data_IF_234752514874
#
_entry.id   IF_234752514874
#
_cell.length_a   1.000
_cell.length_b   1.000
_cell.length_c   1.000
_cell.angle_alpha   90.00
_cell.angle_beta   90.00
_cell.angle_gamma   90.00
#
_symmetry.space_group_name_H-M   'P 1'
#
loop_
_entity.id
_entity.type
_entity.pdbx_description
1 polymer ?
#
# COMPACT_ATOMS: atom_id res chain seq x y z
N UNK A 1 -1.82 -21.88 4.62
CA UNK A 1 -2.05 -20.47 4.73
C UNK A 1 -1.18 -20.49 3.23
N UNK A 2 -1.79 -18.60 2.67
CA UNK A 2 -1.30 -18.38 1.63
C UNK A 2 0.41 -17.90 1.90
N UNK A 3 1.12 -18.33 1.39
CA UNK A 3 2.70 -17.23 1.64
C UNK A 3 2.91 -15.94 0.26
N UNK A 4 3.42 -15.59 0.64
CA UNK A 4 3.54 -14.10 -0.27
C UNK A 4 4.81 -13.52 -0.03
N UNK A 5 5.36 -13.26 -1.03
CA UNK A 5 6.59 -11.95 -1.05
C UNK A 5 6.17 -10.40 -1.70
N UNK A 6 6.95 -9.85 -1.09
CA UNK A 6 7.22 -8.26 -1.29
C UNK A 6 8.18 -7.93 -2.82
N UNK A 7 7.91 -7.45 -3.96
CA UNK A 7 8.88 -7.42 -4.96
C UNK A 7 10.16 -6.59 -4.65
N UNK A 8 9.81 -5.67 -3.68
CA UNK A 8 11.37 -4.57 -3.36
C UNK A 8 11.63 -5.71 -2.78
N UNK A 9 11.65 -7.32 -2.14
CA UNK A 9 12.62 -7.83 -1.51
C UNK A 9 13.98 -8.29 -2.71
N UNK A 10 13.31 -8.49 -3.75
CA UNK A 10 14.14 -9.02 -4.64
C UNK A 10 14.48 -7.97 -6.56
N UNK A 11 15.49 -8.83 -6.81
CA UNK A 11 16.66 -7.38 -8.05
C UNK A 11 15.43 -8.52 -9.22
N UNK A 12 15.61 -7.43 -10.65
CA UNK A 12 15.07 -7.53 -11.86
C UNK A 12 14.18 -6.51 -11.79
N UNK A 13 13.56 -7.03 -13.44
CA UNK A 13 12.07 -6.26 -13.44
C UNK A 13 11.38 -7.15 -13.31
N UNK A 14 10.07 -6.29 -12.82
CA UNK A 14 8.78 -7.12 -12.23
C UNK A 14 8.21 -8.06 -13.01
N UNK A 15 8.23 -8.59 -14.50
CA UNK A 15 8.02 -9.91 -14.78
C UNK A 15 8.89 -10.52 -14.40
N UNK A 16 10.09 -10.45 -14.48
CA UNK A 16 11.41 -11.55 -14.11
C UNK A 16 11.11 -11.56 -12.37
N UNK A 17 10.72 -10.71 -11.58
CA UNK A 17 10.43 -10.80 -10.06
C UNK A 17 9.25 -12.01 -10.27
N UNK A 18 8.24 -11.97 -10.87
CA UNK A 18 6.97 -12.27 -11.05
C UNK A 18 7.14 -14.38 -11.55
N UNK A 19 8.37 -14.42 -12.24
CA UNK A 19 8.36 -15.82 -12.26
C UNK A 19 9.77 -16.33 -11.24
N UNK A 20 10.27 -15.35 -10.90
CA UNK A 20 10.77 -16.06 -9.31
C UNK A 20 10.28 -16.39 -8.73
N UNK A 21 9.66 -15.63 -8.05
CA UNK A 21 8.57 -15.44 -6.99
C UNK A 21 8.00 -17.32 -7.56
N UNK A 22 6.93 -17.01 -8.37
CA UNK A 22 6.18 -18.38 -8.67
C UNK A 22 7.15 -19.66 -8.60
N UNK A 23 8.45 -20.15 -9.69
CA UNK A 23 9.54 -21.06 -9.42
C UNK A 23 9.70 -21.11 -8.02
N UNK A 24 9.91 -20.12 -7.01
CA UNK A 24 10.23 -20.53 -6.04
C UNK A 24 8.91 -20.96 -4.83
N UNK A 25 7.77 -21.28 -5.61
CA UNK A 25 6.61 -21.97 -5.13
C UNK A 25 6.19 -21.10 -4.26
N UNK A 26 5.51 -19.42 -3.86
CA UNK A 26 4.91 -18.85 -3.56
C UNK A 26 3.61 -18.45 -4.10
N UNK A 27 2.44 -18.47 -2.99
CA UNK A 27 0.71 -18.73 -4.09
C UNK A 27 0.37 -16.77 -3.99
N UNK A 28 1.41 -15.69 -3.33
CA UNK A 28 0.80 -14.64 -3.16
C UNK A 28 2.19 -13.68 -3.56
N UNK A 29 1.96 -12.84 -4.14
CA UNK A 29 2.70 -11.36 -4.47
C UNK A 29 2.34 -10.07 -4.24
N UNK A 30 3.43 -9.73 -3.02
CA UNK A 30 3.02 -7.76 -2.69
C UNK A 30 3.67 -6.77 -3.85
N UNK A 31 3.00 -6.16 -4.40
CA UNK A 31 3.44 -5.05 -5.40
C UNK A 31 4.15 -3.86 -5.34
N UNK A 32 5.44 -3.68 -5.33
CA UNK A 32 6.08 -2.59 -5.18
C UNK A 32 5.53 -1.42 -6.20
N UNK A 33 5.51 -0.42 -5.58
CA UNK A 33 4.53 0.59 -6.38
C UNK A 33 5.60 0.78 -7.55
N UNK A 34 7.06 1.07 -7.07
CA UNK A 34 8.28 1.08 -8.11
C UNK A 34 8.70 0.51 -9.31
N UNK A 35 8.49 -0.76 -8.82
CA UNK A 35 8.26 -1.97 -10.13
C UNK A 35 7.77 -2.02 -11.15
N UNK A 36 6.26 -1.52 -11.29
CA UNK A 36 5.04 -0.70 -11.47
C UNK A 36 5.40 0.33 -12.31
N UNK A 37 6.12 1.19 -12.16
CA UNK A 37 6.14 2.44 -12.88
C UNK A 37 6.96 2.07 -13.39
N UNK A 38 8.28 1.10 -13.39
CA UNK A 38 9.67 1.14 -14.17
C UNK A 38 9.11 0.13 -15.26
N UNK A 39 7.95 -0.71 -15.11
CA UNK A 39 7.26 -1.59 -16.51
C UNK A 39 6.73 -0.40 -17.09
N UNK A 40 6.63 -1.25 -18.67
CA UNK A 40 6.37 -0.11 -19.90
C UNK A 40 5.00 -0.74 -20.32
N UNK A 41 4.65 -1.59 -19.89
CA UNK A 41 3.04 -2.43 -20.25
C UNK A 41 2.00 -1.41 -18.99
N UNK A 42 1.17 -2.43 -19.22
CA UNK A 42 -0.54 -1.70 -18.34
C UNK A 42 -0.22 -2.50 -17.04
N UNK A 43 -0.73 -2.28 -15.81
CA UNK A 43 -1.38 -3.17 -14.45
C UNK A 43 -1.94 -4.01 -15.18
N UNK A 44 -3.03 -3.92 -16.46
CA UNK A 44 -3.63 -5.04 -16.55
C UNK A 44 -2.73 -6.57 -17.02
N UNK A 45 -1.64 -6.38 -17.69
CA UNK A 45 -0.99 -7.47 -18.31
C UNK A 45 0.33 -7.57 -16.96
N UNK A 46 0.01 -7.07 -16.26
CA UNK A 46 1.00 -7.52 -14.66
C UNK A 46 0.11 -8.58 -13.95
N UNK A 47 -1.57 -8.23 -13.91
CA UNK A 47 -2.44 -9.11 -13.26
C UNK A 47 -2.63 -9.98 -14.16
N UNK A 48 -2.36 -9.81 -15.54
CA UNK A 48 -2.82 -11.37 -16.09
C UNK A 48 -1.42 -12.31 -15.94
N UNK A 49 -0.44 -11.95 -16.38
CA UNK A 49 0.94 -12.39 -15.82
C UNK A 49 1.26 -13.59 -14.42
N UNK A 50 0.43 -12.37 -13.33
CA UNK A 50 0.41 -12.97 -11.91
C UNK A 50 -0.71 -13.81 -12.11
N UNK A 51 -1.94 -13.80 -12.47
CA UNK A 51 -2.73 -14.89 -13.28
C UNK A 51 -2.38 -15.89 -13.76
N UNK A 52 -1.70 -16.11 -14.77
CA UNK A 52 -0.99 -16.91 -15.40
C UNK A 52 -0.05 -18.01 -14.52
N UNK A 53 0.96 -17.32 -13.80
CA UNK A 53 2.00 -18.13 -12.92
C UNK A 53 1.38 -18.52 -11.69
N UNK A 54 -0.29 -18.07 -11.66
CA UNK A 54 -1.06 -18.85 -10.33
C UNK A 54 -0.38 -18.14 -8.71
N UNK A 55 0.01 -16.59 -9.12
CA UNK A 55 -0.04 -15.81 -8.09
C UNK A 55 -0.97 -15.33 -7.71
N UNK A 56 -1.76 -14.82 -6.77
CA UNK A 56 -2.44 -13.77 -6.03
C UNK A 56 -1.79 -12.73 -5.95
N UNK A 57 -2.20 -11.29 -6.31
CA UNK A 57 -1.84 -10.00 -5.79
C UNK A 57 -2.33 -9.77 -4.48
N UNK A 58 -1.43 -10.11 -3.88
CA UNK A 58 -2.36 -9.61 -2.28
C UNK A 58 -2.00 -8.48 -1.70
N UNK A 59 -1.42 -7.64 -2.02
CA UNK A 59 -1.13 -6.14 -1.25
C UNK A 59 -0.45 -4.92 -2.14
N UNK A 60 -0.58 -4.29 -2.51
CA UNK A 60 0.03 -2.92 -2.99
C UNK A 60 0.68 -2.21 -2.01
N UNK A 61 1.98 -1.81 -2.49
CA UNK A 61 2.77 -0.68 -1.21
C UNK A 61 3.72 -0.03 -2.09
N UNK A 62 4.49 0.67 -1.49
CA UNK A 62 3.65 1.43 -0.64
C UNK A 62 2.36 2.89 -0.94
N UNK A 63 1.40 2.86 0.12
CA UNK A 63 1.46 4.65 0.32
C UNK A 63 2.03 5.30 1.66
N UNK A 64 2.41 6.38 1.28
CA UNK A 64 3.17 7.30 2.85
C UNK A 64 2.77 8.43 2.84
N UNK A 65 3.01 9.46 3.79
CA UNK A 65 3.39 10.42 4.08
C UNK A 65 1.70 11.06 4.56
N UNK A 66 0.46 9.97 4.63
CA UNK A 66 -0.95 10.40 4.52
C UNK A 66 -1.38 11.39 5.68
N UNK A 67 -1.45 10.76 7.41
CA UNK A 67 -2.02 10.83 8.53
C UNK A 67 -1.04 12.11 9.25
N UNK A 68 -1.67 13.43 9.60
CA UNK A 68 -1.20 14.08 10.39
C UNK A 68 -0.47 15.34 8.77
N UNK A 69 -0.73 15.58 7.94
CA UNK A 69 -0.34 16.43 7.12
C UNK A 69 -1.34 17.71 7.03
N UNK A 70 -0.49 18.40 6.78
CA UNK A 70 -1.07 20.39 6.90
C UNK A 70 -2.45 19.55 6.02
N UNK A 71 -3.67 20.44 5.80
CA UNK A 71 -4.63 20.56 5.40
C UNK A 71 -4.59 21.09 3.89
N UNK A 72 -3.50 21.29 3.44
CA UNK A 72 -3.32 21.61 1.45
C UNK A 72 -2.50 20.27 0.97
N UNK A 73 -1.62 19.68 1.94
CA UNK A 73 -1.42 18.33 1.65
C UNK A 73 -1.96 17.20 1.85
N UNK A 74 -3.27 17.78 2.89
CA UNK A 74 -4.06 16.07 2.88
C UNK A 74 -4.98 16.20 2.09
N UNK A 75 -5.13 17.40 1.02
CA UNK A 75 -6.79 17.57 -0.13
C UNK A 75 -5.59 16.58 -1.39
N UNK A 76 -4.39 17.18 -1.11
CA UNK A 76 -3.27 16.32 -2.06
C UNK A 76 -3.34 14.73 -2.04
N UNK A 77 -3.12 14.72 -1.02
CA UNK A 77 -3.07 13.22 -0.51
C UNK A 77 -4.44 12.26 -0.55
N UNK A 78 -5.74 13.17 -0.33
CA UNK A 78 -6.85 12.31 -0.72
C UNK A 78 -7.08 12.39 -2.28
N UNK A 79 -6.57 12.89 -3.21
CA UNK A 79 -6.39 13.12 -4.34
C UNK A 79 -5.17 11.74 -5.02
N UNK A 80 -4.44 11.45 -4.40
CA UNK A 80 -3.49 10.61 -4.31
C UNK A 80 -3.95 9.19 -4.29
N UNK A 81 -4.49 9.06 -3.17
CA UNK A 81 -5.16 7.80 -2.68
C UNK A 81 -6.35 7.30 -3.53
N UNK A 82 -7.08 8.20 -4.16
CA UNK A 82 -8.10 7.75 -5.65
C UNK A 82 -7.30 7.08 -6.76
N UNK A 83 -6.27 7.71 -7.10
CA UNK A 83 -5.36 7.36 -8.21
C UNK A 83 -4.78 5.97 -8.05
N UNK A 84 -4.18 5.84 -6.97
CA UNK A 84 -3.89 4.42 -6.28
C UNK A 84 -5.02 3.27 -6.71
N UNK A 85 -6.06 3.87 -6.01
CA UNK A 85 -6.98 2.83 -5.72
C UNK A 85 -7.93 2.59 -7.07
N UNK A 86 -7.75 3.76 -8.27
CA UNK A 86 -7.95 2.99 -9.72
C UNK A 86 -6.80 1.93 -10.14
N UNK A 87 -5.78 2.79 -10.00
CA UNK A 87 -4.53 1.52 -10.19
C UNK A 87 -4.51 0.22 -9.58
N UNK A 88 -4.86 -0.08 -8.14
CA UNK A 88 -4.74 -1.20 -7.99
C UNK A 88 -6.46 -1.97 -8.29
N UNK A 89 -7.88 -1.19 -9.04
CA UNK A 89 -8.65 -2.15 -9.47
C UNK A 89 -8.14 -2.51 -10.55
N UNK A 90 -7.66 -1.97 -11.57
CA UNK A 90 -6.32 -2.89 -13.08
C UNK A 90 -5.86 -3.44 -12.71
N UNK A 91 -4.86 -3.65 -11.29
CA UNK A 91 -4.20 -4.60 -10.72
C UNK A 91 -5.38 -5.87 -10.28
N UNK A 92 -6.56 -5.86 -10.03
CA UNK A 92 -7.18 -7.02 -9.02
C UNK A 92 -6.49 -6.77 -7.73
N UNK A 93 -5.96 -5.71 -6.94
CA UNK A 93 -5.58 -5.87 -5.87
C UNK A 93 -6.25 -5.31 -4.83
N UNK A 94 -6.93 -5.58 -3.35
CA UNK A 94 -7.86 -4.97 -2.58
C UNK A 94 -7.09 -5.07 -1.64
N UNK A 95 -5.76 -4.53 -1.28
CA UNK A 95 -5.26 -4.65 -0.26
C UNK A 95 -4.06 -3.09 -0.27
N UNK A 96 -4.11 -2.17 -0.25
CA UNK A 96 -2.64 -1.16 0.02
C UNK A 96 -2.35 -1.10 1.35
N UNK A 97 -0.86 -1.15 1.42
CA UNK A 97 -0.17 -1.42 2.72
C UNK A 97 0.17 0.44 2.43
N UNK A 98 -0.55 1.03 4.25
CA UNK A 98 -0.23 2.56 4.39
C UNK A 98 0.92 2.28 5.40
N UNK A 99 2.06 3.31 4.98
CA UNK A 99 3.16 3.24 6.39
C UNK A 99 2.63 4.84 6.59
N UNK A 100 3.18 4.44 8.38
CA UNK A 100 3.19 5.48 8.56
C UNK A 100 4.17 6.90 8.56
N UNK A 101 3.28 7.82 8.29
CA UNK A 101 4.36 9.67 8.20
C UNK A 101 5.96 9.64 8.91
N UNK A 102 6.62 9.92 7.85
CA UNK A 102 7.90 10.17 7.97
C UNK A 102 8.33 11.31 7.79
N UNK A 103 7.00 12.45 7.47
CA UNK A 103 7.81 13.96 7.47
C UNK A 103 8.06 14.71 8.73
N UNK A 104 9.27 15.50 8.83
CA UNK A 104 9.45 16.27 9.91
C UNK A 104 8.45 17.12 10.49
N UNK A 105 7.63 17.96 9.62
CA UNK A 105 6.35 18.93 9.84
C UNK A 105 5.10 17.88 10.21
N UNK A 106 4.53 16.87 9.84
CA UNK A 106 3.79 16.16 10.41
C UNK A 106 2.84 16.09 11.50
N UNK A 107 1.87 16.46 11.82
CA UNK A 107 1.17 16.41 12.97
C UNK A 107 1.66 15.47 13.98
N UNK A 108 1.56 15.84 15.48
CA UNK A 108 1.79 14.67 16.38
C UNK A 108 0.73 14.28 16.71
N UNK A 109 -0.68 15.46 16.59
CA UNK A 109 -1.77 15.63 17.50
C UNK A 109 -2.63 13.77 17.05
N UNK A 110 -2.74 13.23 17.67
CA UNK A 110 -3.76 11.67 17.50
C UNK A 110 -4.82 11.51 17.25
N UNK A 111 -5.87 13.19 17.39
CA UNK A 111 -7.09 12.70 16.54
C UNK A 111 -6.87 13.22 15.42
N UNK A 112 -6.19 14.14 14.96
CA UNK A 112 -6.07 14.36 13.62
C UNK A 112 -5.31 13.43 12.42
N UNK A 113 -4.56 12.58 13.07
CA UNK A 113 -3.75 11.52 12.47
C UNK A 113 -5.22 10.49 12.18
N UNK A 114 -6.31 9.93 13.08
CA UNK A 114 -7.32 9.14 13.07
C UNK A 114 -8.50 9.62 12.43
N UNK A 115 -8.37 10.40 12.35
CA UNK A 115 -9.43 12.01 11.56
C UNK A 115 -9.27 11.79 10.19
N UNK A 116 -8.26 11.70 10.05
CA UNK A 116 -7.23 11.64 8.43
C UNK A 116 -7.08 10.44 7.84
N UNK A 117 -7.07 9.07 8.79
CA UNK A 117 -7.19 7.57 8.97
C UNK A 117 -9.01 7.39 8.58
N UNK A 118 -9.72 8.09 9.03
CA UNK A 118 -11.06 7.59 9.07
C UNK A 118 -11.53 8.15 7.85
N UNK A 119 -10.94 9.28 7.34
CA UNK A 119 -11.44 9.72 6.12
C UNK A 119 -10.36 8.66 4.69
N UNK A 120 -9.37 8.38 5.12
CA UNK A 120 -9.56 7.05 3.90
C UNK A 120 -10.04 5.89 3.53
N UNK A 121 -10.18 5.54 5.33
CA UNK A 121 -10.81 4.44 5.46
C UNK A 121 -12.15 4.16 4.85
N UNK A 122 -13.33 5.30 4.89
CA UNK A 122 -14.24 5.78 4.32
C UNK A 122 -13.90 5.93 2.74
N UNK A 123 -13.06 6.49 2.36
CA UNK A 123 -12.60 6.16 0.93
C UNK A 123 -13.09 4.91 0.25
N UNK A 124 -11.41 4.08 1.23
CA UNK A 124 -11.59 2.83 0.62
C UNK A 124 -12.74 1.96 0.99
N UNK A 125 -13.68 2.05 1.56
CA UNK A 125 -14.75 1.39 1.77
C UNK A 125 -15.52 1.18 0.36
N UNK A 126 -15.72 2.41 0.19
CA UNK A 126 -16.54 3.36 -1.41
C UNK A 126 -16.28 2.01 -2.68
N UNK A 127 -14.85 2.35 -2.52
CA UNK A 127 -13.84 1.58 -3.51
C UNK A 127 -13.72 -0.51 -3.33
N UNK A 128 -14.25 -0.82 -2.08
CA UNK A 128 -14.40 -1.91 -1.85
C UNK A 128 -12.76 -2.30 -1.41
N UNK A 129 -11.65 -1.46 -0.74
CA UNK A 129 -10.50 -1.60 -0.65
C UNK A 129 -10.11 -1.76 0.76
N UNK A 130 -9.35 -2.88 1.34
CA UNK A 130 -8.19 -2.80 2.62
C UNK A 130 -7.74 -1.64 2.58
N UNK A 131 -7.36 -1.55 3.84
CA UNK A 131 -5.84 -0.06 4.31
C UNK A 131 -5.01 -1.60 5.12
N UNK A 132 -4.05 -1.61 5.15
CA UNK A 132 -2.87 -2.42 6.37
C UNK A 132 -2.15 -0.84 6.79
N UNK A 133 -2.40 -0.74 7.89
CA UNK A 133 -1.58 0.51 8.75
C UNK A 133 0.07 -0.42 9.27
N UNK A 134 0.93 0.02 8.29
CA UNK A 134 2.12 -0.23 8.94
C UNK A 134 2.77 1.16 9.82
N UNK A 135 3.24 0.35 10.90
CA UNK A 135 4.22 1.25 11.73
C UNK A 135 5.98 1.57 11.51
N UNK A 136 5.68 1.93 10.81
CA UNK A 136 7.55 2.47 10.41
C UNK A 136 8.65 2.60 11.36
N UNK A 137 9.59 1.79 11.93
CA UNK A 137 10.54 2.10 13.02
C UNK A 137 11.28 3.37 13.21
N UNK A 138 11.03 4.02 11.74
CA UNK A 138 11.91 5.49 11.41
C UNK A 138 10.35 6.06 11.04
N UNK A 139 9.22 6.17 11.62
CA UNK A 139 8.27 6.97 11.60
C UNK A 139 8.21 7.84 12.51
N UNK A 140 8.08 9.35 12.08
CA UNK A 140 7.88 10.65 13.06
C UNK A 140 7.43 10.42 13.93
N UNK A 141 5.68 10.50 14.22
CA UNK A 141 5.10 10.13 15.88
C UNK A 141 4.60 8.56 15.60
N UNK A 142 4.31 7.78 15.02
CA UNK A 142 4.07 6.40 14.84
C UNK A 142 5.51 5.82 13.96
N UNK A 143 5.90 4.87 15.09
CA UNK A 143 7.29 4.02 14.82
C UNK A 143 7.25 2.59 15.72
N UNK A 144 5.80 2.67 16.35
CA UNK A 144 5.69 1.18 16.93
C UNK A 144 4.05 0.47 16.77
N UNK A 145 3.68 -0.72 17.07
CA UNK A 145 2.73 -1.18 16.38
C UNK A 145 1.67 -0.70 17.34
N UNK A 146 2.29 -0.77 18.58
CA UNK A 146 0.35 -0.49 19.26
C UNK A 146 0.22 1.08 19.28
N UNK A 147 1.14 2.19 18.63
CA UNK A 147 0.66 3.23 18.39
C UNK A 147 -0.14 3.68 17.01
N UNK A 148 0.59 2.59 15.99
CA UNK A 148 -0.11 1.82 14.65
C UNK A 148 -2.38 1.28 15.66
N UNK A 149 -1.98 0.57 16.35
CA UNK A 149 -2.98 -0.12 16.97
C UNK A 149 -4.31 1.07 17.66
N UNK A 150 -3.25 1.90 18.42
CA UNK A 150 -3.98 3.23 19.25
C UNK A 150 -4.85 4.09 18.01
N UNK A 151 -4.73 4.04 16.89
CA UNK A 151 -5.22 4.77 15.67
C UNK A 151 -6.19 4.21 15.15
N UNK A 152 -5.53 3.22 14.58
CA UNK A 152 -6.73 2.11 13.83
C UNK A 152 -8.09 1.76 14.49
N UNK A 153 -7.82 1.18 15.85
CA UNK A 153 -9.52 0.61 17.15
C UNK A 153 -10.28 1.98 16.92
N UNK A 154 -9.33 3.26 16.71
CA UNK A 154 -10.78 4.32 16.76
C UNK A 154 -11.48 4.58 15.44
N UNK A 155 -10.82 4.23 14.25
CA UNK A 155 -11.40 4.28 12.43
C UNK A 155 -12.35 3.81 12.73
#
# INVERSE_FOLDING_TARGET
MLRSIATVSISGTLPEKLHAIAAAGYQGVEIFENDLLYYTGTPAEIRQLAADLGLKITLFQPFRDFEGSSRAQFAANMARARRKFALMRELGCETLLLCSNVQPDCSADSELQVADLRALATLAEEEGIAIGYEALAWGTHVNRWQQAWERVRRV
#
